data_IF_583614737344
#
_entry.id   IF_583614737344
#
_cell.length_a   1.000
_cell.length_b   1.000
_cell.length_c   1.000
_cell.angle_alpha   90.00
_cell.angle_beta   90.00
_cell.angle_gamma   90.00
#
_symmetry.space_group_name_H-M   'P 1'
#
loop_
_entity.id
_entity.type
_entity.pdbx_description
1 polymer ?
#
# COMPACT_ATOMS: atom_id res chain seq x y z
N UNK A 1 11.97 29.83 -19.84
CA UNK A 1 13.02 29.53 -20.62
C UNK A 1 12.16 28.17 -20.71
N UNK A 2 12.06 27.50 -21.90
CA UNK A 2 11.59 26.49 -22.22
C UNK A 2 12.81 25.49 -23.03
N UNK A 3 13.57 24.65 -22.50
CA UNK A 3 14.07 23.64 -23.79
C UNK A 3 14.69 21.77 -22.77
N UNK A 4 14.26 21.12 -23.57
CA UNK A 4 13.81 20.57 -25.08
C UNK A 4 13.88 19.00 -25.11
N UNK A 5 12.70 18.22 -25.57
CA UNK A 5 12.81 17.11 -25.76
C UNK A 5 13.41 16.50 -26.55
N UNK A 6 14.01 15.37 -26.13
CA UNK A 6 15.11 14.63 -27.48
C UNK A 6 14.21 13.15 -27.26
N UNK A 7 13.76 12.76 -28.11
CA UNK A 7 13.09 10.88 -28.65
C UNK A 7 14.64 10.57 -29.58
N UNK A 8 14.95 9.39 -28.78
CA UNK A 8 15.88 8.50 -29.53
C UNK A 8 14.98 6.94 -29.94
N UNK A 9 14.76 7.51 -31.54
CA UNK A 9 14.61 6.28 -32.25
C UNK A 9 15.79 5.77 -33.15
N UNK A 10 16.24 4.52 -32.92
CA UNK A 10 17.11 4.17 -34.01
C UNK A 10 16.44 2.60 -34.46
N UNK A 11 16.09 2.83 -35.68
CA UNK A 11 15.59 1.53 -36.60
C UNK A 11 16.33 0.52 -36.68
N UNK A 12 16.58 -1.11 -36.97
CA UNK A 12 16.90 -1.93 -37.66
C UNK A 12 16.38 -3.18 -37.43
N UNK A 13 15.95 -4.20 -38.26
CA UNK A 13 15.94 -4.36 -39.60
C UNK A 13 15.04 -6.04 -40.09
N UNK A 14 14.80 -5.43 -41.10
CA UNK A 14 13.56 -6.63 -41.66
C UNK A 14 14.49 -7.23 -42.93
N UNK A 15 14.70 -8.75 -42.73
CA UNK A 15 15.78 -9.19 -43.49
C UNK A 15 14.83 -11.00 -43.77
N UNK A 16 14.48 -11.19 -45.16
CA UNK A 16 13.48 -11.99 -46.00
C UNK A 16 14.30 -12.99 -46.65
N UNK A 17 13.93 -14.34 -46.38
CA UNK A 17 13.54 -15.35 -47.58
C UNK A 17 15.31 -16.09 -47.77
N UNK A 18 15.13 -17.75 -47.45
CA UNK A 18 15.33 -18.77 -48.34
C UNK A 18 16.04 -19.37 -48.45
N UNK A 19 16.44 -20.97 -48.38
CA UNK A 19 17.24 -21.55 -48.86
C UNK A 19 17.60 -23.16 -48.24
N UNK A 20 17.17 -24.25 -48.48
CA UNK A 20 16.85 -25.75 -48.46
C UNK A 20 18.60 -26.02 -47.98
N UNK A 21 18.49 -27.38 -46.96
CA UNK A 21 19.01 -28.00 -46.14
C UNK A 21 20.39 -28.91 -47.20
N UNK A 22 21.54 -29.39 -46.68
CA UNK A 22 21.57 -30.47 -45.43
C UNK A 22 22.38 -30.49 -44.26
N UNK A 23 21.57 -31.21 -43.41
CA UNK A 23 22.59 -31.92 -42.22
C UNK A 23 23.51 -31.35 -41.97
N UNK A 24 24.48 -31.51 -40.95
CA UNK A 24 24.79 -32.83 -40.11
C UNK A 24 24.71 -32.72 -39.05
N UNK A 25 24.58 -33.62 -38.10
CA UNK A 25 24.73 -34.37 -36.98
C UNK A 25 24.83 -33.38 -35.43
N UNK A 26 24.46 -33.36 -34.62
CA UNK A 26 24.90 -33.13 -33.35
C UNK A 26 23.95 -31.28 -32.68
N UNK A 27 23.07 -31.32 -32.75
CA UNK A 27 22.46 -30.10 -31.59
C UNK A 27 23.30 -30.11 -30.61
N UNK A 28 23.70 -29.23 -29.91
CA UNK A 28 23.45 -29.27 -28.17
C UNK A 28 21.97 -28.67 -27.81
N UNK A 29 21.35 -29.98 -26.80
CA UNK A 29 20.26 -29.14 -26.71
C UNK A 29 19.96 -28.20 -26.14
N UNK A 30 20.00 -26.64 -26.59
CA UNK A 30 19.40 -25.72 -25.92
C UNK A 30 18.68 -25.89 -24.67
N UNK A 31 19.47 -26.02 -23.54
CA UNK A 31 18.45 -25.73 -22.34
C UNK A 31 17.46 -24.41 -22.36
N UNK A 32 16.57 -24.52 -22.36
CA UNK A 32 15.53 -23.77 -22.43
C UNK A 32 15.82 -22.49 -21.47
N UNK A 33 15.96 -21.84 -21.24
CA UNK A 33 16.44 -21.01 -20.24
C UNK A 33 15.38 -21.25 -19.29
N UNK A 34 15.48 -21.95 -17.90
CA UNK A 34 14.64 -22.04 -16.37
C UNK A 34 14.16 -20.65 -16.25
N UNK A 35 13.17 -20.77 -17.01
CA UNK A 35 12.21 -19.53 -16.04
C UNK A 35 12.80 -18.52 -14.99
N UNK A 36 13.44 -17.63 -14.79
CA UNK A 36 14.23 -17.78 -13.73
C UNK A 36 13.18 -17.31 -12.53
N UNK A 37 13.52 -17.91 -11.50
CA UNK A 37 12.11 -17.84 -10.14
C UNK A 37 12.51 -16.56 -9.93
N UNK A 38 11.05 -16.37 -10.10
CA UNK A 38 10.67 -14.51 -9.79
C UNK A 38 11.81 -14.05 -8.18
N UNK A 39 12.23 -13.64 -8.54
CA UNK A 39 13.05 -12.88 -7.59
C UNK A 39 12.23 -12.51 -6.20
N UNK A 40 11.88 -13.37 -5.03
CA UNK A 40 10.95 -12.67 -4.05
C UNK A 40 11.01 -10.86 -3.41
N UNK A 41 10.17 -10.21 -4.27
CA UNK A 41 10.63 -9.15 -3.85
C UNK A 41 9.76 -8.74 -2.37
N UNK A 42 10.90 -8.17 -1.50
CA UNK A 42 10.35 -7.71 -0.31
C UNK A 42 9.10 -7.32 0.33
N UNK A 43 8.76 -7.91 1.18
CA UNK A 43 7.45 -7.65 1.74
C UNK A 43 7.17 -6.49 2.84
N UNK A 44 5.97 -5.65 2.12
CA UNK A 44 6.27 -5.10 3.54
C UNK A 44 5.31 -4.98 4.66
N UNK A 45 4.32 -6.07 4.40
CA UNK A 45 3.18 -6.62 5.58
C UNK A 45 4.30 -7.46 7.06
N UNK A 46 5.80 -7.87 6.51
CA UNK A 46 6.49 -8.21 7.66
C UNK A 46 6.60 -7.48 7.88
N UNK A 47 7.25 -5.80 7.72
CA UNK A 47 7.50 -4.84 8.86
C UNK A 47 6.51 -3.78 9.10
N UNK A 48 5.55 -3.92 8.61
CA UNK A 48 4.65 -3.09 8.93
C UNK A 48 3.27 -3.62 9.02
N UNK A 49 2.88 -5.03 9.09
CA UNK A 49 1.89 -4.87 10.81
C UNK A 49 2.07 -5.23 11.54
N UNK A 50 3.19 -5.97 12.25
CA UNK A 50 3.35 -5.87 13.53
C UNK A 50 3.14 -4.13 14.40
N UNK A 51 3.69 -3.00 13.14
CA UNK A 51 3.47 -1.65 13.31
C UNK A 51 2.14 -1.29 13.95
N UNK A 52 1.33 -1.68 12.84
CA UNK A 52 -0.20 -1.56 13.00
C UNK A 52 -1.23 -2.01 14.16
N UNK A 53 -0.60 -3.54 14.20
CA UNK A 53 -1.03 -4.16 15.19
C UNK A 53 -0.55 -3.79 16.41
N UNK A 54 0.34 -3.02 16.79
CA UNK A 54 0.97 -2.18 18.14
C UNK A 54 0.42 -1.00 18.13
N UNK A 55 0.18 -0.33 17.04
CA UNK A 55 -0.82 0.88 16.85
C UNK A 55 -1.94 0.79 17.49
N UNK A 56 -2.88 -0.34 17.26
CA UNK A 56 -4.20 -1.04 17.26
C UNK A 56 -5.04 -2.00 18.09
N UNK A 57 -3.77 -2.56 18.93
CA UNK A 57 -3.87 -3.61 19.93
C UNK A 57 -4.13 -3.43 21.19
N UNK A 58 -4.82 -4.81 21.82
CA UNK A 58 -5.16 -4.85 23.23
C UNK A 58 -4.86 -3.97 24.62
N UNK A 59 -3.73 -3.10 24.49
CA UNK A 59 -3.69 -1.86 25.41
C UNK A 59 -4.52 -1.33 25.56
N UNK A 60 -5.01 -0.64 24.22
CA UNK A 60 -5.88 0.41 23.96
C UNK A 60 -7.66 0.10 24.31
N UNK A 61 -8.10 -0.93 24.65
CA UNK A 61 -9.37 -1.23 25.00
C UNK A 61 -9.80 0.19 25.56
N UNK A 62 -11.45 0.70 25.10
CA UNK A 62 -11.98 2.16 26.09
C UNK A 62 -11.26 3.45 25.56
N UNK A 63 -9.91 3.21 25.03
CA UNK A 63 -9.49 4.48 25.03
C UNK A 63 -9.92 5.95 24.30
N UNK A 64 -10.75 4.99 23.60
CA UNK A 64 -11.40 6.18 22.48
C UNK A 64 -13.01 5.96 22.86
N UNK A 65 -13.19 5.50 24.46
CA UNK A 65 -14.70 5.75 24.87
C UNK A 65 -15.57 6.88 25.03
N UNK A 66 -14.73 7.87 24.95
CA UNK A 66 -15.29 9.30 24.88
C UNK A 66 -13.75 9.96 24.04
N UNK A 67 -14.26 10.37 22.80
CA UNK A 67 -14.08 10.46 21.16
C UNK A 67 -12.99 11.63 21.94
N UNK A 68 -14.17 12.93 22.39
CA UNK A 68 -13.35 14.12 22.37
C UNK A 68 -12.06 14.36 23.34
N UNK A 69 -11.65 13.25 24.15
CA UNK A 69 -10.85 13.48 25.36
C UNK A 69 -9.22 13.52 24.36
N UNK A 70 -8.52 14.23 24.80
CA UNK A 70 -6.40 13.65 24.57
C UNK A 70 -6.20 12.75 24.31
N UNK A 71 -6.89 11.95 25.54
CA UNK A 71 -6.01 10.44 24.85
C UNK A 71 -6.96 9.75 23.90
N UNK A 72 -7.68 9.69 23.73
CA UNK A 72 -8.44 9.40 22.30
C UNK A 72 -7.83 9.88 21.35
N UNK A 73 -7.83 11.15 20.81
CA UNK A 73 -6.95 12.08 19.68
C UNK A 73 -5.34 11.66 19.47
N UNK A 74 -4.60 11.32 20.78
CA UNK A 74 -3.33 10.77 20.52
C UNK A 74 -3.13 9.21 19.85
N UNK A 75 -3.89 8.60 20.92
CA UNK A 75 -4.09 7.28 19.92
C UNK A 75 -4.71 7.05 18.57
N UNK A 76 -5.40 8.11 18.23
CA UNK A 76 -6.14 8.33 17.15
C UNK A 76 -4.50 8.53 15.49
N UNK A 77 -4.03 9.96 16.58
CA UNK A 77 -2.54 10.23 15.95
C UNK A 77 -1.76 9.16 15.66
N UNK A 78 -1.32 8.12 16.89
CA UNK A 78 -0.73 7.39 16.30
C UNK A 78 -0.54 5.89 15.31
N UNK A 79 -1.79 5.99 15.42
CA UNK A 79 -2.48 4.93 14.44
C UNK A 79 -2.77 6.04 12.63
N UNK A 80 -2.89 6.97 12.59
CA UNK A 80 -2.90 8.04 11.58
C UNK A 80 -1.34 8.18 10.80
N UNK A 81 -0.01 8.13 11.74
CA UNK A 81 1.16 8.38 11.90
C UNK A 81 2.19 6.83 11.14
N UNK A 82 1.48 5.87 12.20
CA UNK A 82 1.72 4.65 11.45
C UNK A 82 1.13 4.29 9.44
N UNK A 83 0.11 4.73 9.76
CA UNK A 83 -0.97 4.43 8.28
C UNK A 83 0.07 5.31 7.09
N UNK A 84 0.49 6.87 7.39
CA UNK A 84 1.38 7.67 6.58
C UNK A 84 2.52 6.93 6.56
N UNK A 85 3.47 6.49 7.62
CA UNK A 85 5.06 6.22 7.55
C UNK A 85 4.57 4.74 6.76
N UNK A 86 3.37 4.31 6.07
CA UNK A 86 3.19 2.95 5.45
C UNK A 86 3.38 3.73 4.01
N UNK A 87 2.77 4.61 3.44
CA UNK A 87 1.85 5.00 2.94
C UNK A 87 3.73 5.09 1.83
N UNK A 88 4.59 6.11 2.71
CA UNK A 88 5.73 6.84 2.35
C UNK A 88 6.80 5.81 1.87
N UNK A 89 6.66 4.59 2.89
CA UNK A 89 7.18 3.26 2.46
C UNK A 89 6.80 2.70 0.94
N UNK A 90 5.44 2.64 0.67
CA UNK A 90 4.74 2.25 -0.84
C UNK A 90 5.43 2.74 -1.60
N UNK A 91 5.40 4.54 -1.66
CA UNK A 91 5.85 5.00 -2.74
C UNK A 91 7.66 5.24 -2.70
N UNK A 92 8.36 4.90 -1.80
CA UNK A 92 9.72 4.98 -1.97
C UNK A 92 10.21 3.43 -2.33
N UNK A 93 9.47 2.53 -2.53
CA UNK A 93 9.78 1.27 -3.41
C UNK A 93 9.02 1.27 -4.51
N UNK A 94 7.78 2.51 -4.90
CA UNK A 94 7.54 2.82 -6.49
C UNK A 94 6.60 1.62 -6.61
N UNK A 95 5.79 1.44 -5.27
CA UNK A 95 4.95 0.02 -5.54
C UNK A 95 3.65 0.06 -5.25
N UNK A 96 3.03 1.60 -5.81
CA UNK A 96 1.77 1.71 -5.60
C UNK A 96 0.94 0.81 -6.23
N UNK A 97 1.15 0.35 -7.48
CA UNK A 97 -0.33 -0.80 -8.13
C UNK A 97 0.18 -2.30 -7.97
N UNK A 98 1.28 -2.28 -6.89
CA UNK A 98 1.26 -3.68 -5.93
C UNK A 98 0.17 -3.81 -4.80
N UNK A 99 0.50 -3.16 -4.20
CA UNK A 99 -0.79 -2.37 -3.28
C UNK A 99 -1.90 -1.40 -3.32
N UNK A 100 -2.64 -1.74 -4.06
CA UNK A 100 -4.17 -0.61 -4.34
C UNK A 100 -5.23 -0.57 -3.39
N UNK A 101 -5.43 -1.99 -2.85
CA UNK A 101 -6.23 -2.33 -1.59
C UNK A 101 -5.42 -0.78 -0.65
N UNK A 102 -4.31 -1.42 0.01
CA UNK A 102 -3.58 -0.44 1.44
C UNK A 102 -3.75 0.81 0.91
N UNK A 103 -2.88 0.96 -0.21
CA UNK A 103 -3.74 2.75 -0.86
C UNK A 103 -4.82 3.23 -0.28
N UNK A 104 -5.72 2.37 -0.85
CA UNK A 104 -7.38 3.09 -0.60
C UNK A 104 -7.73 2.88 0.84
N UNK A 105 -6.99 2.07 1.34
CA UNK A 105 -7.33 2.20 2.84
C UNK A 105 -6.71 3.16 3.88
N UNK A 106 -5.42 3.47 3.15
CA UNK A 106 -4.61 4.91 3.54
C UNK A 106 -5.25 5.82 3.76
N UNK A 107 -5.89 6.32 2.32
CA UNK A 107 -6.52 7.18 2.20
C UNK A 107 -7.81 7.33 2.83
N UNK A 108 -8.67 6.74 3.39
CA UNK A 108 -9.64 6.78 4.21
C UNK A 108 -9.11 7.11 5.21
N UNK A 109 -8.04 6.29 5.96
CA UNK A 109 -7.46 6.97 7.57
C UNK A 109 -7.56 8.47 7.34
N UNK A 110 -6.29 8.66 6.53
CA UNK A 110 -6.07 10.18 6.26
C UNK A 110 -7.05 10.92 6.07
N UNK A 111 -7.98 10.71 5.37
CA UNK A 111 -9.02 11.93 4.84
C UNK A 111 -10.15 11.73 6.68
N UNK A 112 -10.75 10.39 7.31
CA UNK A 112 -10.69 10.53 8.38
C UNK A 112 -10.15 11.31 9.82
N UNK A 113 -8.74 11.13 9.56
CA UNK A 113 -8.28 11.69 10.19
C UNK A 113 -7.59 13.44 10.55
N UNK A 114 -7.51 13.75 8.85
CA UNK A 114 -8.24 14.93 8.56
C UNK A 114 -9.22 15.96 9.06
N UNK A 115 -10.72 14.98 9.06
CA UNK A 115 -12.16 15.51 9.22
C UNK A 115 -12.09 15.43 10.77
N UNK A 116 -11.31 14.51 11.78
CA UNK A 116 -11.34 14.90 13.27
C UNK A 116 -10.49 16.03 12.99
N UNK A 117 -9.25 15.86 13.41
CA UNK A 117 -8.78 17.61 13.33
C UNK A 117 -9.72 18.71 12.76
N UNK A 118 -10.06 18.71 11.43
CA UNK A 118 -11.00 19.68 10.88
C UNK A 118 -12.10 20.67 11.88
N UNK A 119 -12.93 19.43 11.99
CA UNK A 119 -14.25 19.84 12.60
C UNK A 119 -14.11 19.61 14.38
N UNK A 120 -12.91 20.23 14.40
CA UNK A 120 -12.28 20.35 15.97
C UNK A 120 -12.84 19.01 17.10
N UNK A 121 -12.79 17.89 16.94
CA UNK A 121 -13.29 17.02 17.75
C UNK A 121 -12.88 16.90 18.89
N UNK A 122 -11.36 17.21 19.43
CA UNK A 122 -10.90 17.19 20.16
C UNK A 122 -11.40 18.24 20.95
N UNK A 123 -11.68 18.04 22.60
CA UNK A 123 -12.19 18.88 23.53
C UNK A 123 -13.49 19.55 23.12
N UNK A 124 -14.28 18.71 21.63
CA UNK A 124 -15.69 18.93 21.77
C UNK A 124 -16.57 18.05 22.67
N UNK A 125 -17.41 19.21 23.23
CA UNK A 125 -18.14 17.90 24.70
C UNK A 125 -19.25 16.96 23.84
N UNK A 126 -19.99 17.48 22.19
CA UNK A 126 -20.27 16.72 21.67
C UNK A 126 -20.22 15.49 20.70
N UNK A 127 -18.76 15.43 20.51
CA UNK A 127 -17.88 14.48 19.88
C UNK A 127 -18.63 13.28 20.12
N UNK A 128 -19.17 12.73 21.49
CA UNK A 128 -19.77 11.35 21.35
C UNK A 128 -20.93 11.57 21.32
N UNK A 129 -21.84 12.12 21.02
CA UNK A 129 -23.62 12.53 20.94
C UNK A 129 -23.94 11.36 19.19
N UNK A 130 -24.62 10.81 19.46
CA UNK A 130 -24.87 9.95 18.12
C UNK A 130 -25.40 10.81 17.04
N UNK A 131 -24.60 10.72 16.00
CA UNK A 131 -24.60 11.14 14.81
C UNK A 131 -23.63 12.40 14.84
N UNK A 132 -22.54 12.45 15.51
CA UNK A 132 -21.46 13.38 15.57
C UNK A 132 -20.74 12.52 14.78
N UNK A 133 -20.05 13.70 13.72
CA UNK A 133 -18.79 13.29 12.51
C UNK A 133 -17.72 12.47 13.39
N UNK A 134 -17.30 13.16 14.72
CA UNK A 134 -16.56 13.07 15.52
C UNK A 134 -16.27 11.12 15.50
N UNK A 135 -17.37 10.57 16.03
CA UNK A 135 -17.52 9.03 16.41
C UNK A 135 -16.89 8.45 15.30
N UNK A 136 -17.35 8.82 14.07
CA UNK A 136 -17.82 8.16 12.58
C UNK A 136 -16.05 8.51 12.40
N UNK A 137 -15.33 9.27 12.89
CA UNK A 137 -13.72 9.91 12.08
C UNK A 137 -13.05 8.81 13.12
N UNK A 138 -13.50 8.96 14.37
CA UNK A 138 -12.57 7.86 15.19
C UNK A 138 -12.71 6.36 14.67
N UNK A 139 -13.64 6.03 14.16
CA UNK A 139 -14.11 4.53 13.97
C UNK A 139 -13.84 4.26 12.59
N UNK A 140 -13.75 4.92 11.75
CA UNK A 140 -13.12 4.89 10.49
C UNK A 140 -11.48 4.73 10.35
N UNK A 141 -10.96 5.82 11.57
CA UNK A 141 -9.64 5.30 11.26
C UNK A 141 -8.87 4.13 12.24
N UNK A 142 -9.74 4.06 13.50
CA UNK A 142 -9.33 2.58 14.03
C UNK A 142 -9.46 0.97 13.05
N UNK A 143 -11.28 1.56 12.31
CA UNK A 143 -11.13 -0.06 11.41
C UNK A 143 -10.28 0.13 10.08
N UNK A 144 -10.53 1.26 9.62
CA UNK A 144 -9.37 1.48 8.25
C UNK A 144 -8.25 0.42 9.16
N UNK A 145 -7.46 1.28 9.96
CA UNK A 145 -6.12 0.51 10.47
C UNK A 145 -5.69 -0.41 10.57
N UNK A 146 -7.06 -1.09 10.95
CA UNK A 146 -7.32 -3.26 11.23
C UNK A 146 -7.56 -3.75 9.38
N UNK A 147 -8.09 -2.59 8.80
CA UNK A 147 -8.98 -3.68 7.62
C UNK A 147 -7.32 -3.47 7.18
N UNK A 148 -6.05 -2.11 7.13
CA UNK A 148 -4.91 -2.55 6.49
C UNK A 148 -3.77 -3.30 6.78
N UNK A 149 -4.39 -4.42 7.51
CA UNK A 149 -3.32 -5.26 7.80
C UNK A 149 -3.55 -6.48 6.70
N UNK A 150 -5.13 -6.67 6.73
CA UNK A 150 -5.09 -7.77 6.05
C UNK A 150 -4.97 -7.62 4.25
N UNK A 151 -5.59 -6.28 3.75
CA UNK A 151 -5.51 -5.47 2.55
C UNK A 151 -3.84 -5.95 2.59
N UNK A 152 -2.92 -5.07 2.90
CA UNK A 152 -1.50 -5.62 3.10
C UNK A 152 -0.86 -6.73 2.46
N UNK A 153 -1.42 -7.97 3.44
CA UNK A 153 -1.60 -9.40 3.35
C UNK A 153 -1.79 -9.80 2.10
N UNK A 154 -3.17 -9.38 1.65
CA UNK A 154 -3.77 -9.72 0.29
C UNK A 154 -3.11 -9.23 -0.86
N UNK A 155 -2.89 -8.02 -0.98
CA UNK A 155 -2.21 -7.31 -2.25
C UNK A 155 -0.48 -7.69 -2.27
N UNK A 156 0.19 -8.74 -1.58
CA UNK A 156 0.97 -8.96 -1.69
C UNK A 156 0.87 -10.59 -2.12
N UNK A 157 0.04 -11.17 -1.71
CA UNK A 157 -0.53 -13.06 -1.97
C UNK A 157 -1.22 -12.52 -3.80
N UNK A 158 -1.62 -12.07 -3.84
CA UNK A 158 -1.93 -11.02 -5.29
C UNK A 158 -0.71 -11.22 -6.29
N UNK A 159 -0.08 -10.42 -6.08
CA UNK A 159 1.31 -9.89 -6.76
C UNK A 159 2.56 -11.25 -6.68
N UNK A 160 2.30 -12.27 -5.61
CA UNK A 160 2.86 -13.72 -5.96
C UNK A 160 1.95 -14.46 -6.76
N UNK A 161 0.90 -14.52 -6.78
CA UNK A 161 0.10 -15.74 -8.15
C UNK A 161 -0.17 -14.91 -9.02
N UNK A 162 0.73 -13.63 -9.02
CA UNK A 162 0.84 -13.32 -11.10
C UNK A 162 -0.64 -12.33 -11.67
N UNK A 163 -1.26 -11.93 -10.57
CA UNK A 163 -2.19 -10.66 -10.50
C UNK A 163 -1.86 -9.40 -10.31
#
# INVERSE_FOLDING_TARGET
MIAAVTVGLLLAGCGSSGGDKPEPSGKPSKESPAAAAPKKTKKLSTEWIPKIDAATGSGTQGVCATVGMDRCAQHLTRIAEVVIDLEVAIDSADARARYPRSVKDIDKVSAASNGYATDGCLGDPSADLDGSPCFKYSADIMVGASSLTLDLGTDELRTELGG
#
